data_IF_362328984558
#
_entry.id   IF_362328984558
#
_cell.length_a   1.000
_cell.length_b   1.000
_cell.length_c   1.000
_cell.angle_alpha   90.00
_cell.angle_beta   90.00
_cell.angle_gamma   90.00
#
_symmetry.space_group_name_H-M   'P 1'
#
loop_
_entity.id
_entity.type
_entity.pdbx_description
1 polymer ?
#
# COMPACT_ATOMS: atom_id res chain seq x y z
N UNK A 1 -17.37 -4.10 -8.62
CA UNK A 1 -18.99 -4.15 -8.68
C UNK A 1 -19.42 -5.09 -9.28
N UNK A 2 -20.15 -6.38 -8.44
CA UNK A 2 -20.48 -7.68 -9.12
C UNK A 2 -21.48 -7.46 -10.49
N UNK A 3 -21.07 -8.10 -11.24
CA UNK A 3 -21.63 -8.27 -12.78
C UNK A 3 -23.32 -8.75 -12.87
N UNK A 4 -23.95 -9.37 -13.47
CA UNK A 4 -24.88 -10.46 -13.82
C UNK A 4 -24.42 -11.30 -14.18
N UNK A 5 -24.10 -12.41 -14.03
CA UNK A 5 -23.11 -14.08 -13.86
C UNK A 5 -22.15 -14.03 -13.18
N UNK A 6 -21.50 -13.05 -12.56
CA UNK A 6 -20.36 -13.30 -12.07
C UNK A 6 -20.63 -14.19 -10.67
N UNK A 7 -21.52 -14.78 -10.04
CA UNK A 7 -21.77 -15.96 -8.93
C UNK A 7 -22.26 -17.59 -9.74
N UNK A 8 -22.52 -17.09 -11.21
CA UNK A 8 -22.26 -18.09 -11.98
C UNK A 8 -21.34 -19.10 -12.40
N UNK A 9 -20.47 -17.96 -13.38
CA UNK A 9 -18.80 -17.86 -13.64
C UNK A 9 -18.08 -19.05 -12.72
N UNK A 10 -18.03 -18.14 -11.10
CA UNK A 10 -17.15 -18.66 -10.12
C UNK A 10 -17.54 -19.87 -9.50
N UNK A 11 -18.98 -20.34 -9.68
CA UNK A 11 -19.20 -21.47 -9.54
C UNK A 11 -18.82 -22.58 -10.33
N UNK A 12 -18.75 -22.30 -11.47
CA UNK A 12 -18.61 -23.13 -12.67
C UNK A 12 -17.36 -23.47 -12.40
N UNK A 13 -16.39 -22.26 -12.58
CA UNK A 13 -14.73 -22.53 -12.25
C UNK A 13 -14.49 -23.45 -11.05
N UNK A 14 -15.60 -22.88 -9.69
CA UNK A 14 -14.37 -23.49 -8.65
C UNK A 14 -14.96 -25.33 -8.80
N UNK A 15 -15.93 -25.43 -9.42
CA UNK A 15 -16.38 -27.18 -9.52
C UNK A 15 -14.95 -27.28 -10.44
N UNK A 16 -14.39 -26.97 -11.07
CA UNK A 16 -13.11 -27.40 -12.44
C UNK A 16 -11.61 -27.90 -11.20
N UNK A 17 -11.28 -26.76 -10.04
CA UNK A 17 -10.62 -26.51 -9.81
C UNK A 17 -10.40 -27.97 -8.23
N UNK A 18 -9.71 -28.05 -8.14
CA UNK A 18 -9.27 -29.20 -7.12
C UNK A 18 -8.20 -29.07 -5.17
N UNK A 19 -8.06 -27.82 -5.97
CA UNK A 19 -7.41 -26.97 -4.72
C UNK A 19 -7.53 -25.51 -4.88
N UNK A 20 -7.38 -24.55 -3.34
CA UNK A 20 -7.55 -23.56 -3.80
C UNK A 20 -6.62 -22.61 -2.55
N UNK A 21 -6.07 -21.75 -3.69
CA UNK A 21 -5.19 -20.49 -2.84
C UNK A 21 -5.46 -19.34 -3.02
N UNK A 22 -5.98 -18.81 -1.92
CA UNK A 22 -6.20 -17.43 -1.89
C UNK A 22 -4.94 -16.47 -1.31
N UNK A 23 -4.47 -15.21 -1.37
CA UNK A 23 -3.27 -14.01 -1.42
C UNK A 23 -4.10 -13.39 0.22
N UNK A 24 -5.26 -13.15 0.80
CA UNK A 24 -5.75 -13.16 1.95
C UNK A 24 -6.82 -13.93 2.44
N UNK A 25 -7.16 -13.93 3.66
CA UNK A 25 -7.69 -14.14 4.84
C UNK A 25 -9.48 -13.99 4.17
N UNK A 26 -9.45 -12.91 4.37
CA UNK A 26 -10.95 -12.41 3.69
C UNK A 26 -11.37 -12.70 2.76
N UNK A 27 -10.39 -13.21 1.83
CA UNK A 27 -10.66 -14.14 0.23
C UNK A 27 -10.91 -15.41 0.44
N UNK A 28 -10.38 -15.93 1.49
CA UNK A 28 -10.22 -17.19 1.65
C UNK A 28 -11.82 -17.56 2.54
N UNK A 29 -12.16 -16.49 3.57
CA UNK A 29 -13.26 -16.30 3.81
C UNK A 29 -14.87 -16.57 3.09
N UNK A 30 -14.66 -16.01 1.97
CA UNK A 30 -15.59 -15.27 0.93
C UNK A 30 -15.38 -16.67 -0.25
N UNK A 31 -14.29 -17.44 -0.22
CA UNK A 31 -14.23 -18.95 -0.83
C UNK A 31 -15.23 -19.55 -0.65
N UNK A 32 -15.34 -19.39 1.16
CA UNK A 32 -16.23 -20.93 1.93
C UNK A 32 -17.37 -20.39 1.64
N UNK A 33 -18.35 -19.61 0.86
CA UNK A 33 -19.47 -19.60 0.61
C UNK A 33 -19.34 -20.41 -0.72
N UNK A 34 -18.58 -20.46 -1.21
CA UNK A 34 -19.02 -21.03 -2.85
C UNK A 34 -18.60 -22.46 -2.78
N UNK A 35 -17.46 -22.89 -1.72
CA UNK A 35 -16.95 -24.25 -1.54
C UNK A 35 -17.19 -24.83 -0.30
N UNK A 36 -17.50 -26.03 0.24
CA UNK A 36 -16.87 -26.53 1.38
C UNK A 36 -15.94 -28.00 1.39
N UNK A 37 -15.12 -27.20 -0.12
CA UNK A 37 -13.36 -27.90 0.00
C UNK A 37 -12.72 -28.03 0.97
N UNK A 38 -12.07 -28.72 1.36
CA UNK A 38 -10.83 -28.68 2.75
C UNK A 38 -9.41 -28.48 2.37
N UNK A 39 -9.26 -28.99 0.99
CA UNK A 39 -8.77 -29.00 0.08
C UNK A 39 -7.84 -27.13 -0.18
N UNK A 40 -7.93 -26.11 0.60
CA UNK A 40 -7.64 -24.57 0.39
C UNK A 40 -6.69 -24.08 1.43
N UNK A 41 -6.26 -22.83 1.27
CA UNK A 41 -4.77 -22.36 2.11
C UNK A 41 -4.72 -20.96 1.68
N UNK A 42 -4.48 -19.96 2.68
CA UNK A 42 -4.12 -19.19 2.36
C UNK A 42 -3.00 -18.52 2.78
N UNK A 43 -1.88 -18.17 1.87
CA UNK A 43 -0.62 -17.60 1.69
C UNK A 43 -0.74 -16.48 1.22
N UNK A 44 0.27 -15.56 1.82
CA UNK A 44 0.73 -14.06 1.85
C UNK A 44 1.21 -13.97 0.35
N UNK A 45 0.55 -13.00 0.04
CA UNK A 45 1.98 -12.54 -1.74
C UNK A 45 2.62 -12.35 -1.84
N UNK A 46 3.74 -13.17 -2.21
CA UNK A 46 5.14 -12.86 -1.93
C UNK A 46 5.46 -11.05 -1.65
N UNK A 47 6.86 -10.56 -1.65
CA UNK A 47 7.42 -9.66 -2.04
C UNK A 47 7.81 -9.41 -3.58
N UNK A 48 7.78 -8.22 -3.88
CA UNK A 48 7.96 -7.87 -5.39
C UNK A 48 9.79 -7.13 -4.90
N UNK A 49 10.63 -8.55 -5.34
CA UNK A 49 11.83 -7.87 -5.28
C UNK A 49 12.73 -7.81 -6.97
N UNK A 50 11.68 -7.35 -8.06
CA UNK A 50 11.93 -7.05 -8.80
C UNK A 50 12.50 -5.59 -9.07
N UNK A 51 12.25 -4.60 -8.44
CA UNK A 51 12.39 -3.36 -8.96
C UNK A 51 13.73 -3.19 -8.41
N UNK A 52 15.03 -4.16 -8.14
CA UNK A 52 16.43 -3.87 -7.40
C UNK A 52 16.69 -3.71 -6.14
N UNK A 53 17.50 -3.44 -5.76
CA UNK A 53 18.23 -3.60 -4.36
C UNK A 53 17.93 -2.04 -3.70
N UNK A 54 18.22 -2.43 -2.58
CA UNK A 54 17.92 -0.93 -1.79
C UNK A 54 18.92 -0.24 -2.14
N UNK A 55 18.69 1.52 -1.93
CA UNK A 55 19.47 2.36 -1.92
C UNK A 55 19.77 3.25 -0.87
N UNK A 56 20.58 4.16 -0.57
CA UNK A 56 20.63 5.27 0.77
C UNK A 56 19.72 5.76 0.45
N UNK A 57 18.61 6.62 1.04
CA UNK A 57 17.71 7.30 1.32
C UNK A 57 18.23 9.08 0.57
N UNK A 58 19.28 9.30 0.82
CA UNK A 58 19.70 11.00 0.58
C UNK A 58 20.16 10.69 -1.43
N UNK A 59 20.82 9.06 -1.56
CA UNK A 59 20.69 9.05 -3.22
C UNK A 59 19.43 8.81 -3.81
N UNK A 60 18.75 8.20 -2.98
CA UNK A 60 17.12 8.07 -3.93
C UNK A 60 16.65 9.53 -3.48
N UNK A 61 16.25 10.35 -2.78
CA UNK A 61 16.55 12.04 -2.83
C UNK A 61 16.82 13.06 -4.07
N UNK A 62 18.07 12.56 -4.15
CA UNK A 62 18.97 13.03 -4.88
C UNK A 62 18.77 12.88 -6.61
N UNK A 63 18.42 11.42 -6.75
CA UNK A 63 17.89 10.87 -7.80
C UNK A 63 16.29 11.35 -8.31
N UNK A 64 15.75 11.70 -7.52
CA UNK A 64 13.66 12.70 -7.78
C UNK A 64 14.45 14.43 -7.39
N UNK A 65 15.65 14.18 -7.30
CA UNK A 65 15.53 15.70 -7.28
C UNK A 65 14.85 16.82 -6.31
N UNK A 66 14.95 15.99 -4.93
CA UNK A 66 13.77 16.38 -3.91
C UNK A 66 14.46 17.19 -2.68
N UNK A 67 14.32 17.88 -2.05
CA UNK A 67 14.59 18.68 -1.18
C UNK A 67 15.25 17.54 0.34
N UNK A 68 16.28 17.78 0.38
CA UNK A 68 16.79 16.37 1.77
C UNK A 68 16.04 16.44 2.71
N UNK A 69 15.95 18.43 2.78
CA UNK A 69 15.67 18.14 4.75
C UNK A 69 14.05 17.99 5.08
N UNK A 70 13.09 17.68 3.57
CA UNK A 70 11.79 17.58 3.50
C UNK A 70 11.73 15.78 4.23
N UNK A 71 10.30 15.98 4.56
CA UNK A 71 9.70 14.88 5.33
C UNK A 71 8.98 14.20 3.86
N UNK A 72 9.31 13.16 3.77
CA UNK A 72 8.29 12.39 2.44
C UNK A 72 7.31 11.45 2.58
N UNK A 73 6.20 11.52 2.08
CA UNK A 73 5.22 10.54 2.40
C UNK A 73 5.14 10.14 0.61
N UNK A 74 4.94 8.99 0.31
CA UNK A 74 4.48 8.72 -0.63
C UNK A 74 3.34 7.42 -1.01
N UNK A 75 2.40 7.89 -1.83
CA UNK A 75 1.20 7.49 -2.40
C UNK A 75 1.51 6.93 -4.07
N UNK A 76 1.38 5.63 -3.93
CA UNK A 76 1.89 5.23 -4.96
C UNK A 76 0.89 4.10 -6.27
N UNK A 77 1.62 4.28 -7.62
CA UNK A 77 0.91 3.18 -8.46
C UNK A 77 -0.32 3.91 -9.35
N UNK A 78 -0.70 3.70 -9.82
CA UNK A 78 -2.24 4.21 -10.97
C UNK A 78 -3.39 4.34 -9.90
N UNK A 79 -3.16 6.12 -9.98
CA UNK A 79 -4.59 6.82 -9.24
C UNK A 79 -6.24 6.21 -9.72
N UNK A 80 -6.75 5.62 -8.72
CA UNK A 80 -7.80 5.31 -9.08
C UNK A 80 -9.04 5.78 -7.90
N UNK A 81 -10.27 5.90 -7.97
CA UNK A 81 -11.08 6.51 -6.94
C UNK A 81 -10.91 5.35 -5.76
N UNK A 82 -10.52 4.24 -5.91
CA UNK A 82 -11.15 2.83 -4.68
C UNK A 82 -9.85 3.27 -3.86
N UNK A 83 -8.58 3.85 -4.63
CA UNK A 83 -7.35 3.76 -3.23
C UNK A 83 -7.50 4.99 -2.76
N UNK A 84 -8.66 5.80 -2.32
CA UNK A 84 -8.51 7.01 -1.76
C UNK A 84 -7.72 8.35 -2.09
N UNK A 85 -7.17 8.52 -2.67
CA UNK A 85 -6.10 9.69 -2.92
C UNK A 85 -6.91 10.80 -2.03
N UNK A 86 -8.04 11.39 -2.60
CA UNK A 86 -8.74 12.24 -2.18
C UNK A 86 -8.86 12.14 -0.27
N UNK A 87 -9.08 10.41 0.04
CA UNK A 87 -8.63 11.07 1.61
C UNK A 87 -7.28 11.19 2.34
N UNK A 88 -6.64 10.61 1.49
CA UNK A 88 -5.11 11.05 1.93
C UNK A 88 -4.84 12.58 1.51
N UNK A 89 -5.55 13.22 0.67
CA UNK A 89 -5.29 14.91 0.24
C UNK A 89 -6.13 15.47 1.33
N UNK A 90 -7.39 14.88 1.53
CA UNK A 90 -8.03 15.37 2.74
C UNK A 90 -7.35 15.45 4.16
N UNK A 91 -6.28 14.27 4.60
CA UNK A 91 -5.22 14.64 5.80
C UNK A 91 -4.42 15.03 5.67
N UNK A 92 -3.92 15.47 4.28
CA UNK A 92 -2.61 16.37 4.11
C UNK A 92 -3.16 18.04 4.60
N UNK A 93 -4.73 18.36 4.42
CA UNK A 93 -5.06 19.78 4.90
C UNK A 93 -5.16 20.16 6.27
N UNK A 94 -4.84 18.74 7.16
CA UNK A 94 -4.41 19.08 8.79
C UNK A 94 -3.58 19.96 8.87
N UNK A 95 -3.83 21.25 9.74
CA UNK A 95 -2.79 21.77 10.18
C UNK A 95 -1.70 21.57 11.29
N UNK A 96 -1.96 20.45 11.88
CA UNK A 96 -0.97 19.52 12.39
C UNK A 96 -0.18 19.33 11.10
N UNK A 97 -0.25 18.34 10.29
CA UNK A 97 0.67 18.25 8.66
C UNK A 97 1.53 19.51 8.28
N UNK A 98 1.04 20.18 7.82
CA UNK A 98 1.23 21.53 6.90
C UNK A 98 2.29 22.77 8.16
N UNK A 99 1.98 22.46 9.20
CA UNK A 99 3.14 22.90 10.26
C UNK A 99 4.33 22.27 10.39
N UNK A 100 3.88 20.58 10.53
CA UNK A 100 5.62 20.44 10.07
C UNK A 100 6.33 19.93 8.55
N UNK A 101 5.38 20.77 7.87
CA UNK A 101 6.11 20.78 6.11
C UNK A 101 6.39 19.81 5.75
N UNK A 102 5.22 18.54 5.78
CA UNK A 102 5.74 17.25 5.41
C UNK A 102 4.84 17.20 3.77
N UNK A 103 5.46 16.73 2.91
CA UNK A 103 5.50 16.47 1.61
C UNK A 103 4.88 15.16 1.55
N UNK A 104 3.70 15.18 0.02
CA UNK A 104 3.17 14.02 -0.09
C UNK A 104 3.35 13.80 -1.65
N UNK A 105 4.44 12.61 -1.82
CA UNK A 105 4.58 12.48 -3.46
C UNK A 105 3.72 11.65 -4.06
N UNK A 106 3.03 11.92 -4.71
CA UNK A 106 1.81 11.33 -5.78
C UNK A 106 2.68 10.68 -6.81
N UNK A 107 2.87 9.47 -6.60
CA UNK A 107 3.67 9.00 -8.23
C UNK A 107 3.09 7.82 -9.41
N UNK A 108 2.50 8.23 -9.98
CA UNK A 108 1.81 7.18 -11.10
C UNK A 108 0.99 7.81 -11.94
N UNK A 109 0.68 7.29 -12.61
CA UNK A 109 -0.72 7.35 -13.78
C UNK A 109 -2.39 7.73 -13.33
N UNK A 110 -2.74 8.63 -13.82
CA UNK A 110 -4.10 8.78 -13.37
C UNK A 110 -5.04 8.06 -14.22
N UNK A 111 -6.17 7.18 -13.96
CA UNK A 111 -6.82 6.45 -14.64
C UNK A 111 -8.66 7.10 -14.46
N UNK A 112 -8.24 8.08 -13.39
CA UNK A 112 -9.51 8.89 -13.33
C UNK A 112 -9.45 10.65 -13.51
N UNK A 113 -10.30 11.27 -13.70
CA UNK A 113 -9.86 12.53 -13.99
C UNK A 113 -9.06 13.39 -12.70
N UNK A 114 -7.34 13.77 -13.31
CA UNK A 114 -6.82 14.21 -12.80
C UNK A 114 -7.26 15.57 -12.45
N UNK A 115 -8.08 16.47 -13.04
CA UNK A 115 -8.72 17.98 -12.47
C UNK A 115 -9.23 17.73 -10.86
N UNK A 116 -9.98 16.56 -11.13
CA UNK A 116 -10.68 16.30 -9.45
C UNK A 116 -9.60 16.81 -8.75
N UNK A 117 -8.39 16.20 -8.52
CA UNK A 117 -7.86 16.22 -7.63
C UNK A 117 -6.62 17.42 -7.26
N UNK A 118 -6.43 17.89 -8.64
CA UNK A 118 -5.63 19.22 -8.80
C UNK A 118 -6.73 20.56 -8.23
N UNK A 119 -7.94 20.31 -8.47
CA UNK A 119 -8.69 21.01 -7.59
C UNK A 119 -8.81 21.42 -6.47
N UNK A 120 -9.21 19.75 -5.29
CA UNK A 120 -9.37 19.49 -4.42
C UNK A 120 -7.78 20.08 -4.01
N UNK A 121 -6.91 19.79 -4.60
CA UNK A 121 -4.87 20.25 -4.02
C UNK A 121 -5.78 22.01 -3.40
N UNK A 122 -5.63 22.48 -4.32
CA UNK A 122 -6.10 23.88 -4.41
C UNK A 122 -7.06 24.36 -3.09
N UNK A 123 -8.12 23.69 -3.26
CA UNK A 123 -9.08 24.26 -2.55
C UNK A 123 -8.92 24.03 -1.04
N UNK A 124 -8.15 23.11 -1.04
CA UNK A 124 -7.27 22.74 0.73
C UNK A 124 -6.52 23.50 0.71
N UNK A 125 -5.63 24.48 -0.09
CA UNK A 125 -4.58 25.47 0.31
C UNK A 125 -3.22 24.36 0.84
N UNK A 126 -3.19 23.13 0.09
CA UNK A 126 -1.79 22.20 0.42
C UNK A 126 -1.16 22.23 -0.82
N UNK A 127 -1.19 23.27 -2.34
CA UNK A 127 -0.15 23.13 -3.07
C UNK A 127 1.48 22.66 -3.02
N UNK A 128 1.66 23.69 -2.03
CA UNK A 128 3.29 23.43 -1.82
C UNK A 128 3.50 22.11 -0.98
N UNK A 129 2.53 21.09 -0.37
CA UNK A 129 2.72 20.01 0.27
C UNK A 129 2.92 18.81 -0.57
N UNK A 130 2.46 18.86 -2.23
CA UNK A 130 2.06 18.11 -2.86
C UNK A 130 3.43 18.28 -4.11
N UNK A 131 3.81 16.59 -4.29
CA UNK A 131 4.98 16.81 -5.20
C UNK A 131 4.32 15.84 -6.36
N UNK A 132 3.68 15.90 -6.86
CA UNK A 132 3.04 15.39 -7.72
C UNK A 132 3.93 14.82 -9.63
N UNK A 133 4.01 13.48 -9.65
CA UNK A 133 4.54 12.82 -10.67
C UNK A 133 3.49 12.24 -11.44
N UNK A 134 2.97 12.69 -12.21
CA UNK A 134 1.41 11.64 -12.84
C UNK A 134 1.82 11.00 -14.11
N UNK A 135 3.00 10.87 -14.22
CA UNK A 135 3.36 9.70 -15.81
C UNK A 135 3.88 8.44 -15.03
N UNK A 136 3.75 7.52 -16.15
CA UNK A 136 4.14 6.06 -15.86
C UNK A 136 5.80 6.00 -15.12
N UNK A 137 6.07 5.31 -13.62
CA UNK A 137 7.12 5.08 -13.58
C UNK A 137 7.96 3.79 -13.73
N UNK A 138 8.90 4.06 -14.43
CA UNK A 138 9.88 2.43 -15.03
C UNK A 138 10.21 2.02 -14.06
N UNK A 139 9.94 0.39 -14.22
CA UNK A 139 10.33 -0.45 -12.85
C UNK A 139 11.97 0.26 -12.59
N UNK A 140 12.87 0.06 -12.78
CA UNK A 140 14.52 0.72 -12.53
C UNK A 140 14.38 2.47 -11.53
N UNK A 141 13.18 3.29 -11.94
CA UNK A 141 12.98 4.21 -11.01
C UNK A 141 12.06 4.11 -9.62
N UNK A 142 11.38 2.79 -9.43
CA UNK A 142 10.37 2.72 -8.61
C UNK A 142 11.46 2.67 -7.13
N UNK A 143 12.33 1.50 -7.43
CA UNK A 143 13.61 1.93 -5.87
C UNK A 143 13.54 3.65 -5.41
N UNK A 144 13.79 4.39 -6.03
CA UNK A 144 14.48 5.74 -6.09
C UNK A 144 12.99 6.42 -5.35
N UNK A 145 11.88 5.92 -5.75
CA UNK A 145 10.70 6.24 -4.75
C UNK A 145 10.37 5.88 -3.08
N UNK A 146 10.78 4.62 -3.54
CA UNK A 146 10.24 3.81 -2.01
C UNK A 146 11.50 4.34 -1.47
N UNK A 147 12.46 4.67 -1.28
CA UNK A 147 13.89 4.54 -0.48
C UNK A 147 14.12 6.34 -0.39
N UNK A 148 13.40 7.09 -1.09
CA UNK A 148 13.51 8.23 -1.06
C UNK A 148 11.78 9.09 -0.09
N UNK A 149 10.92 7.65 0.83
CA UNK A 149 9.69 8.12 1.44
C UNK A 149 9.92 7.52 2.81
N UNK A 150 9.70 8.40 3.58
CA UNK A 150 9.59 7.91 5.31
C UNK A 150 8.44 6.44 5.47
N UNK A 151 7.67 6.82 4.75
CA UNK A 151 6.16 5.94 4.95
C UNK A 151 5.22 6.04 3.74
N UNK A 152 4.97 4.95 3.50
CA UNK A 152 4.31 5.00 2.07
C UNK A 152 2.53 4.34 2.51
N UNK A 153 2.11 5.04 1.90
CA UNK A 153 0.47 5.85 2.05
C UNK A 153 -0.65 5.02 1.17
N UNK A 154 -1.40 3.71 1.59
CA UNK A 154 -2.70 3.18 0.99
C UNK A 154 -3.89 3.49 1.79
N UNK A 155 -4.11 4.73 1.44
CA UNK A 155 -5.92 5.12 1.71
C UNK A 155 -7.02 4.31 1.63
N UNK A 156 -6.76 2.91 0.96
CA UNK A 156 -7.71 2.67 0.21
C UNK A 156 -9.16 2.44 0.70
N UNK A 157 -10.20 2.46 -0.14
CA UNK A 157 -11.31 2.53 -0.07
C UNK A 157 -12.10 1.06 0.22
N UNK A 158 -11.20 0.66 -0.89
CA UNK A 158 -11.66 -0.89 -0.97
C UNK A 158 -10.70 -1.96 -1.45
N UNK A 159 -10.06 -2.67 -0.85
CA UNK A 159 -9.28 -4.02 -1.81
C UNK A 159 -9.41 -5.23 -0.68
N UNK A 160 -8.38 -6.50 -1.80
CA UNK A 160 -8.39 -7.82 -1.31
C UNK A 160 -7.39 -7.61 -0.65
N UNK A 161 -6.07 -7.02 -1.46
CA UNK A 161 -4.45 -6.64 -1.05
C UNK A 161 -3.98 -5.65 -2.12
N UNK A 162 -2.69 -5.63 -1.74
CA UNK A 162 -1.58 -4.42 -2.57
C UNK A 162 -0.79 -4.89 -2.76
N UNK A 163 -0.01 -4.75 -4.44
CA UNK A 163 1.17 -4.33 -4.49
C UNK A 163 2.08 -4.01 -4.04
N UNK A 164 1.57 -2.67 -3.84
CA UNK A 164 2.47 -1.27 -3.37
C UNK A 164 2.86 -1.92 -1.52
N UNK A 165 2.33 -2.38 -0.55
CA UNK A 165 2.42 -3.30 0.40
C UNK A 165 3.43 -4.18 0.06
N UNK A 166 3.85 -4.86 -1.03
CA UNK A 166 4.64 -5.73 -1.29
C UNK A 166 6.13 -5.41 -1.74
N UNK A 167 5.84 -4.07 -2.02
CA UNK A 167 7.18 -3.31 -2.89
C UNK A 167 7.42 -2.73 -1.47
N UNK A 168 6.85 -1.96 -0.46
CA UNK A 168 7.17 -1.28 0.46
C UNK A 168 7.91 -2.48 1.67
N UNK A 169 7.27 -3.15 1.23
CA UNK A 169 8.12 -4.52 2.34
C UNK A 169 9.64 -4.60 1.73
N UNK A 170 9.77 -5.34 0.68
CA UNK A 170 11.15 -5.06 -0.63
C UNK A 170 11.93 -4.22 0.15
N UNK A 171 11.64 -3.06 -0.40
CA UNK A 171 12.87 -2.03 0.60
C UNK A 171 12.31 -1.21 2.05
N UNK A 172 11.89 -2.30 2.98
CA UNK A 172 11.92 -2.02 4.36
C UNK A 172 10.94 -0.74 4.79
N UNK A 173 10.16 -0.71 4.29
CA UNK A 173 9.25 0.78 4.12
C UNK A 173 8.26 1.00 5.07
N UNK A 174 7.98 1.59 6.46
CA UNK A 174 6.86 1.63 6.78
C UNK A 174 5.34 2.45 6.09
N UNK A 175 4.01 1.69 6.71
CA UNK A 175 3.10 1.86 5.63
C UNK A 175 2.33 2.65 6.75
N UNK A 176 1.39 3.45 6.14
CA UNK A 176 -0.12 3.25 6.51
C UNK A 176 -1.22 3.13 5.77
N UNK A 177 -1.52 2.13 6.26
CA UNK A 177 -3.13 1.62 5.59
C UNK A 177 -4.22 1.69 5.91
N UNK A 178 -5.47 1.82 5.14
CA UNK A 178 -6.99 1.41 5.44
C UNK A 178 -6.98 0.63 6.00
N UNK A 179 -7.97 0.12 7.21
CA UNK A 179 -8.73 -1.07 7.33
C UNK A 179 -9.34 -1.87 6.48
N UNK A 180 -9.22 -2.20 5.58
CA UNK A 180 -10.16 -2.57 4.51
C UNK A 180 -9.21 -3.83 4.02
N UNK A 181 -10.01 -5.01 3.30
CA UNK A 181 -10.03 -6.18 3.33
C UNK A 181 -8.55 -6.92 3.81
N UNK A 182 -7.74 -7.26 3.33
CA UNK A 182 -6.61 -7.82 3.65
C UNK A 182 -5.60 -6.80 3.59
N UNK A 183 -5.57 -5.50 3.53
CA UNK A 183 -4.28 -4.25 4.00
C UNK A 183 -3.94 -4.57 5.72
N UNK A 184 -5.24 -4.56 6.29
CA UNK A 184 -4.85 -4.77 7.75
C UNK A 184 -4.14 -6.03 8.01
N UNK A 185 -4.20 -6.91 7.14
CA UNK A 185 -3.82 -8.98 7.68
C UNK A 185 -2.26 -8.68 7.49
N UNK A 186 -1.96 -7.69 6.78
CA UNK A 186 -0.60 -7.52 5.90
C UNK A 186 0.49 -6.51 6.98
N UNK A 187 -0.20 -5.12 7.09
CA UNK A 187 -0.11 -4.40 8.13
C UNK A 187 -0.07 -4.45 9.76
N UNK A 188 0.86 -5.29 10.79
CA UNK A 188 0.78 -5.31 11.87
C UNK A 188 0.67 -3.78 12.42
N UNK A 189 -0.13 -3.48 12.94
CA UNK A 189 -0.73 -2.18 13.51
C UNK A 189 0.14 -1.48 14.86
N UNK A 190 0.85 -0.50 14.49
CA UNK A 190 1.65 -0.07 15.75
C UNK A 190 3.10 -0.89 15.73
N UNK A 191 3.21 -1.65 14.63
CA UNK A 191 4.77 -2.65 14.33
C UNK A 191 5.62 -2.01 13.40
N UNK A 192 4.72 -2.22 12.34
CA UNK A 192 5.56 -1.57 11.07
C UNK A 192 4.83 -0.66 9.90
N UNK A 193 3.95 -0.32 11.19
CA UNK A 193 3.37 1.06 10.50
C UNK A 193 1.76 1.23 11.09
N UNK A 194 0.76 1.73 10.51
CA UNK A 194 -0.68 2.34 10.88
C UNK A 194 -1.54 1.36 10.01
N UNK A 195 -3.04 0.84 10.95
CA UNK A 195 -4.04 0.63 10.24
C UNK A 195 -4.90 1.73 10.51
N UNK A 196 -5.73 2.53 9.58
CA UNK A 196 -6.21 3.52 10.02
C UNK A 196 -7.94 3.59 9.99
N UNK A 197 -8.88 3.90 10.22
CA UNK A 197 -10.09 3.74 9.37
C UNK A 197 -10.01 4.46 8.10
N UNK A 198 -11.05 4.78 7.70
CA UNK A 198 -11.40 5.42 6.53
C UNK A 198 -11.70 6.97 6.33
N UNK A 199 -10.85 7.22 7.48
CA UNK A 199 -11.37 8.87 7.87
C UNK A 199 -10.24 9.83 7.64
N UNK A 200 -10.24 11.05 7.03
CA UNK A 200 -8.64 12.03 6.85
C UNK A 200 -8.32 11.92 8.45
N UNK A 201 -9.05 12.48 9.08
CA UNK A 201 -8.52 13.07 11.02
C UNK A 201 -7.87 11.65 11.59
N UNK A 202 -8.07 10.64 11.20
CA UNK A 202 -7.60 9.33 11.61
C UNK A 202 -6.31 8.89 11.01
N UNK A 203 -6.19 9.48 9.60
CA UNK A 203 -4.73 9.27 8.85
C UNK A 203 -4.09 10.04 9.08
N UNK A 204 -4.25 11.72 9.55
CA UNK A 204 -3.35 13.12 9.91
C UNK A 204 -2.95 12.26 11.29
N UNK A 205 -4.01 11.75 12.29
CA UNK A 205 -3.48 11.41 13.33
C UNK A 205 -2.03 10.55 13.55
N UNK A 206 -2.43 9.48 12.66
CA UNK A 206 -1.62 8.86 12.58
C UNK A 206 0.20 8.74 11.88
N UNK A 207 -0.52 10.11 10.96
CA UNK A 207 1.08 10.59 10.33
C UNK A 207 1.53 11.64 11.17
N UNK A 208 1.15 12.46 12.12
CA UNK A 208 1.13 13.33 13.04
C UNK A 208 1.97 12.56 14.12
N UNK A 209 1.14 11.35 14.86
CA UNK A 209 1.97 10.27 15.78
C UNK A 209 3.46 10.14 14.92
N UNK A 210 3.42 9.57 13.79
CA UNK A 210 4.69 8.50 13.16
C UNK A 210 6.11 10.05 13.20
N UNK A 211 5.54 11.02 12.69
CA UNK A 211 7.33 12.20 12.78
C UNK A 211 6.88 12.79 14.57
N UNK A 212 6.04 12.80 14.90
CA UNK A 212 6.29 13.41 16.40
C UNK A 212 6.77 12.53 17.54
N UNK A 213 7.13 11.15 17.51
CA UNK A 213 7.50 10.18 18.28
C UNK A 213 8.54 9.56 17.36
N UNK A 214 8.74 9.78 16.20
CA UNK A 214 10.34 9.50 15.55
C UNK A 214 10.41 8.31 15.40
N UNK A 215 9.29 7.60 14.99
CA UNK A 215 8.37 6.13 14.64
C UNK A 215 9.89 5.67 13.57
N UNK A 216 10.03 6.29 12.57
CA UNK A 216 10.74 5.60 10.91
C UNK A 216 11.99 4.60 11.22
N UNK A 217 12.71 5.08 11.92
CA UNK A 217 13.23 3.99 12.28
C UNK A 217 13.22 2.50 13.32
N UNK A 218 12.30 2.56 14.37
CA UNK A 218 11.41 1.16 14.45
C UNK A 218 10.90 0.28 13.94
N UNK A 219 9.88 1.12 13.20
CA UNK A 219 8.92 0.58 12.04
C UNK A 219 9.97 0.02 11.09
N UNK A 220 10.82 0.59 10.48
CA UNK A 220 12.04 0.26 9.16
C UNK A 220 12.44 -0.96 9.91
N UNK A 221 12.60 -1.10 10.93
CA UNK A 221 13.67 -2.43 11.57
C UNK A 221 12.35 -3.74 11.60
N UNK A 222 11.25 -3.12 12.42
CA UNK A 222 10.35 -4.03 12.15
C UNK A 222 10.14 -4.29 10.76
N UNK A 223 9.96 -3.83 10.12
CA UNK A 223 9.60 -4.01 8.25
C UNK A 223 9.96 -5.06 7.84
N UNK A 224 12.00 -4.52 8.42
CA UNK A 224 12.84 -5.80 7.76
C UNK A 224 12.81 -7.59 8.15
N UNK A 225 12.19 -6.99 9.56
CA UNK A 225 11.53 -8.64 10.36
C UNK A 225 10.52 -9.14 9.76
N UNK A 226 9.30 -8.39 9.24
CA UNK A 226 8.23 -8.67 9.19
C UNK A 226 8.09 -9.67 7.93
N UNK A 227 9.02 -8.53 7.04
CA UNK A 227 8.91 -9.43 5.10
C UNK A 227 9.53 -10.93 5.24
N UNK A 228 9.96 -11.34 6.36
CA UNK A 228 10.70 -12.81 5.64
C UNK A 228 9.56 -13.62 6.13
N UNK A 229 8.30 -13.65 6.43
CA UNK A 229 7.29 -14.09 5.97
C UNK A 229 6.14 -13.83 4.76
N UNK A 230 6.88 -13.12 3.76
CA UNK A 230 6.40 -12.97 2.56
C UNK A 230 7.62 -13.48 1.68
N UNK A 231 8.41 -14.22 1.77
CA UNK A 231 9.65 -14.65 1.41
C UNK A 231 9.03 -15.35 -0.18
N UNK A 232 9.60 -15.81 -1.38
CA UNK A 232 9.24 -16.19 -2.12
C UNK A 232 9.18 -17.92 -1.40
N UNK A 233 10.23 -18.14 -0.90
CA UNK A 233 10.53 -19.80 -0.48
C UNK A 233 9.34 -19.95 0.23
N UNK A 234 8.89 -19.14 1.53
CA UNK A 234 8.06 -19.32 2.48
C UNK A 234 6.63 -19.81 1.21
N UNK A 235 6.41 -18.80 0.36
CA UNK A 235 5.26 -19.18 -0.53
C UNK A 235 5.16 -20.64 -1.25
N UNK A 236 6.23 -20.87 -2.19
CA UNK A 236 6.33 -21.94 -2.81
C UNK A 236 6.01 -22.89 -1.86
N UNK A 237 6.84 -23.71 -0.58
CA UNK A 237 6.73 -24.13 0.32
C UNK A 237 4.93 -24.59 0.59
N UNK A 238 4.34 -23.19 0.61
CA UNK A 238 2.93 -23.37 1.07
C UNK A 238 2.13 -23.57 0.17
N UNK A 239 2.70 -23.11 -0.92
CA UNK A 239 1.84 -24.48 -2.11
C UNK A 239 1.98 -26.02 -2.55
N UNK A 240 3.26 -26.67 -2.10
CA UNK A 240 3.74 -27.78 -1.71
C UNK A 240 2.82 -28.47 -1.12
N UNK A 241 2.77 -27.85 0.31
CA UNK A 241 1.77 -28.46 1.57
C UNK A 241 0.53 -28.48 0.99
N UNK A 242 0.28 -27.62 -0.41
CA UNK A 242 -1.25 -27.90 -0.14
C UNK A 242 -1.62 -29.11 -1.33
N UNK A 243 -0.51 -29.27 -2.14
CA UNK A 243 -0.67 -30.26 -2.98
C UNK A 243 -0.24 -31.93 -2.89
N UNK A 244 0.16 -31.89 -1.29
CA UNK A 244 0.40 -33.02 -0.55
C UNK A 244 -0.87 -33.95 0.53
#
# INVERSE_FOLDING_TARGET
>A
EKRMGDTIFTKYFIKSCDAFLTLSASVLDDLSKFTKTTVKKYIPHPIYDVFGEKIAKEKAIKNLGLNPEDKHLLFFGFVRKYKGLDLMLQAMADNRIKEMEIKLIIAGEFYDDKKEYTDMINDLGIADNIIMKSDFIPADKVKSYFCASDMITQTYRTATQSGVTQIAYSFDRPMLVTDVGGLAEIVPNNKVGYVTSQNPTSIADAIVDFYTNNKEAEFTINTGAEKKRFSWGSFVNGIEDLML
#
